data_IF_890278986213
#
_entry.id   IF_890278986213
#
_cell.length_a   1.000
_cell.length_b   1.000
_cell.length_c   1.000
_cell.angle_alpha   90.00
_cell.angle_beta   90.00
_cell.angle_gamma   90.00
#
_symmetry.space_group_name_H-M   'P 1'
#
loop_
_entity.id
_entity.type
_entity.pdbx_description
1 polymer ?
#
# COMPACT_ATOMS: atom_id res chain seq x y z
N UNK A 1 -16.23 11.74 53.94
CA UNK A 1 -15.19 11.51 53.01
C UNK A 1 -15.31 10.61 52.16
N UNK A 2 -15.77 10.84 51.38
CA UNK A 2 -16.44 9.67 50.22
C UNK A 2 -15.44 8.82 48.71
N UNK A 3 -15.07 7.61 49.97
CA UNK A 3 -13.88 6.93 49.30
C UNK A 3 -14.00 6.31 47.84
N UNK A 4 -15.64 6.52 47.69
CA UNK A 4 -15.65 5.67 46.60
C UNK A 4 -15.89 6.31 44.72
N UNK A 5 -15.92 8.20 45.14
CA UNK A 5 -15.33 8.45 44.02
C UNK A 5 -13.80 8.57 43.20
N UNK A 6 -13.21 8.51 44.22
CA UNK A 6 -11.56 8.17 43.23
C UNK A 6 -11.14 6.91 43.37
N UNK A 7 -11.71 5.91 42.52
CA UNK A 7 -11.65 4.54 42.46
C UNK A 7 -11.91 4.51 40.90
N UNK A 8 -13.63 5.33 41.06
CA UNK A 8 -13.76 5.39 39.77
C UNK A 8 -12.97 6.23 38.74
N UNK A 9 -12.75 7.08 38.99
CA UNK A 9 -11.42 8.07 38.15
C UNK A 9 -10.40 7.55 37.98
N UNK A 10 -9.69 6.73 39.14
CA UNK A 10 -8.15 5.87 38.99
C UNK A 10 -8.68 4.95 37.70
N UNK A 11 -9.36 4.24 37.32
CA UNK A 11 -9.83 3.19 36.67
C UNK A 11 -10.06 4.03 35.08
N UNK A 12 -10.79 4.81 35.28
CA UNK A 12 -10.84 6.05 33.79
C UNK A 12 -9.70 6.29 33.26
N UNK A 13 -8.74 6.86 34.20
CA UNK A 13 -7.56 7.41 33.90
C UNK A 13 -6.23 5.91 33.43
N UNK A 14 -6.69 4.76 34.05
CA UNK A 14 -5.58 3.42 33.44
C UNK A 14 -6.60 3.19 32.22
N UNK A 15 -7.72 3.34 31.98
CA UNK A 15 -8.36 3.20 30.84
C UNK A 15 -7.83 3.92 29.58
N UNK A 16 -7.97 4.83 30.03
CA UNK A 16 -6.82 5.76 29.19
C UNK A 16 -5.63 5.98 28.77
N UNK A 17 -4.86 5.76 29.43
CA UNK A 17 -3.35 4.96 29.28
C UNK A 17 -2.84 3.90 28.30
N UNK A 18 -4.23 3.17 27.85
CA UNK A 18 -3.97 2.13 26.72
C UNK A 18 -3.79 2.21 25.59
N UNK A 19 -4.09 3.63 25.30
CA UNK A 19 -4.33 3.90 23.60
C UNK A 19 -3.07 4.49 23.21
N UNK A 20 -2.39 3.91 21.85
CA UNK A 20 -1.47 4.15 20.72
C UNK A 20 0.50 4.07 21.16
N UNK A 21 0.80 2.48 21.15
CA UNK A 21 1.40 2.21 20.42
C UNK A 21 1.37 2.76 18.79
N UNK A 22 2.23 3.55 18.34
CA UNK A 22 1.96 3.52 16.79
C UNK A 22 3.00 3.65 16.15
N UNK A 23 3.58 2.33 16.07
CA UNK A 23 4.88 2.21 15.26
C UNK A 23 4.86 2.73 13.84
N UNK A 24 5.54 3.91 13.44
CA UNK A 24 5.82 3.69 12.21
C UNK A 24 6.50 3.22 11.77
N UNK A 25 6.06 2.52 10.54
CA UNK A 25 6.85 1.61 9.44
C UNK A 25 7.79 2.49 8.90
N UNK A 26 8.67 2.09 8.43
CA UNK A 26 9.26 3.18 7.41
C UNK A 26 8.96 2.59 6.10
N UNK A 27 9.20 3.18 5.17
CA UNK A 27 9.32 2.97 3.81
C UNK A 27 10.09 2.51 3.18
N UNK A 28 11.64 2.72 3.86
CA UNK A 28 12.41 1.84 3.01
C UNK A 28 12.01 -0.14 3.38
N UNK A 29 11.77 -0.10 4.85
CA UNK A 29 11.57 -1.47 5.38
C UNK A 29 10.48 -1.80 4.67
N UNK A 30 9.51 -2.24 4.05
CA UNK A 30 7.93 -1.85 3.53
C UNK A 30 8.55 -1.99 2.09
N UNK A 31 9.31 -1.39 1.21
CA UNK A 31 9.82 -1.88 0.38
C UNK A 31 11.10 -2.90 0.09
N UNK A 32 11.85 -2.91 1.42
CA UNK A 32 12.58 -4.39 1.69
C UNK A 32 11.87 -5.43 1.57
N UNK A 33 10.99 -5.51 2.21
CA UNK A 33 9.68 -6.52 2.31
C UNK A 33 9.18 -6.73 1.21
N UNK A 34 8.98 -6.23 0.25
CA UNK A 34 8.48 -6.41 -1.41
C UNK A 34 9.38 -6.75 -1.65
N UNK A 35 10.81 -6.56 -1.93
CA UNK A 35 11.85 -7.13 -2.95
C UNK A 35 12.19 -8.75 -2.57
N UNK A 36 11.78 -9.36 -1.22
CA UNK A 36 11.60 -10.33 -1.08
C UNK A 36 11.35 -11.33 -1.77
N UNK A 37 9.43 -11.06 -2.06
CA UNK A 37 8.86 -11.73 -2.99
C UNK A 37 7.73 -12.52 -2.45
N UNK A 38 8.17 -12.68 -1.28
CA UNK A 38 7.39 -13.80 -0.30
C UNK A 38 5.69 -13.50 -0.41
N UNK A 39 5.52 -13.96 -1.40
CA UNK A 39 3.90 -14.00 -1.80
C UNK A 39 3.02 -14.94 -0.23
N UNK A 40 3.52 -15.70 0.86
CA UNK A 40 2.77 -16.62 1.20
C UNK A 40 2.49 -15.47 2.73
N UNK A 41 3.75 -14.93 2.75
CA UNK A 41 3.38 -13.70 4.38
C UNK A 41 2.25 -12.06 3.57
N UNK A 42 2.94 -12.11 2.69
CA UNK A 42 2.05 -11.01 1.72
C UNK A 42 0.64 -10.48 2.47
N UNK A 43 -0.15 -11.37 3.28
CA UNK A 43 -1.59 -10.52 3.87
C UNK A 43 -1.42 -10.15 4.99
N UNK A 44 -0.23 -11.21 6.00
CA UNK A 44 0.64 -10.33 7.11
C UNK A 44 1.03 -8.84 6.88
N UNK A 45 1.85 -8.65 6.13
CA UNK A 45 2.63 -7.56 5.46
C UNK A 45 1.15 -6.54 5.27
N UNK A 46 0.30 -6.74 4.25
CA UNK A 46 -0.84 -5.88 4.33
C UNK A 46 -1.31 -5.13 5.56
N UNK A 47 -2.28 -6.14 6.24
CA UNK A 47 -2.57 -6.34 7.55
C UNK A 47 -1.56 -5.40 8.37
N UNK A 48 -0.54 -5.44 8.44
CA UNK A 48 0.02 -4.59 9.22
C UNK A 48 0.54 -3.40 9.34
N UNK A 49 0.11 -2.73 7.85
CA UNK A 49 0.36 -1.33 7.11
C UNK A 49 -0.75 -0.80 6.65
N UNK A 50 -1.65 -1.40 6.59
CA UNK A 50 -3.45 -0.86 5.90
C UNK A 50 -4.03 0.13 6.68
N UNK A 51 -2.95 0.57 7.90
CA UNK A 51 -3.55 1.81 8.46
C UNK A 51 -3.02 2.82 8.89
N UNK A 52 -2.22 3.14 8.04
CA UNK A 52 -1.01 4.11 8.10
C UNK A 52 -1.50 5.13 7.27
N UNK A 53 -1.02 6.33 7.72
CA UNK A 53 -1.26 7.49 7.59
C UNK A 53 -0.82 7.95 6.56
N UNK A 54 0.16 7.31 6.15
CA UNK A 54 1.60 7.58 5.36
C UNK A 54 1.12 7.05 3.68
N UNK A 55 0.58 7.88 3.05
CA UNK A 55 -0.26 7.71 1.77
C UNK A 55 0.62 6.35 0.73
N UNK A 56 1.75 6.55 1.09
CA UNK A 56 3.06 5.50 -0.13
C UNK A 56 2.88 4.21 1.33
N UNK A 57 3.22 3.95 1.70
CA UNK A 57 2.98 2.79 2.53
C UNK A 57 1.69 2.56 2.96
N UNK A 58 0.20 2.90 3.02
CA UNK A 58 -0.50 2.75 2.44
C UNK A 58 -1.17 2.19 1.14
N UNK A 59 -0.35 2.55 -0.10
CA UNK A 59 -0.17 2.41 -1.16
C UNK A 59 0.50 0.40 -1.66
N UNK A 60 2.20 0.60 -0.38
CA UNK A 60 2.31 -0.92 -0.26
C UNK A 60 1.24 -1.76 0.03
N UNK A 61 0.60 -1.20 1.15
CA UNK A 61 -0.51 -2.34 1.40
C UNK A 61 -1.52 -3.22 0.66
N UNK A 62 -1.81 -1.77 -0.40
CA UNK A 62 -2.43 -2.65 -1.34
C UNK A 62 -1.82 -3.22 -2.51
N UNK A 63 -0.38 -3.32 -2.85
CA UNK A 63 0.32 -4.33 -3.37
C UNK A 63 0.45 -5.53 -2.80
N UNK A 64 0.23 -5.80 -1.15
CA UNK A 64 0.57 -6.79 -0.47
C UNK A 64 -0.56 -7.85 -0.16
N UNK A 65 -2.06 -6.84 -1.01
CA UNK A 65 -2.89 -8.01 -1.07
C UNK A 65 -2.92 -7.97 -2.44
N UNK A 66 -2.47 -7.37 -3.33
CA UNK A 66 -2.11 -7.66 -4.95
C UNK A 66 -1.49 -9.18 -5.05
N UNK A 67 -0.32 -9.21 -4.50
CA UNK A 67 0.42 -10.33 -4.42
C UNK A 67 -0.10 -11.43 -3.43
N UNK A 68 -0.77 -11.07 -2.78
CA UNK A 68 -1.83 -12.29 -1.67
C UNK A 68 -2.83 -12.88 -2.73
N UNK A 69 -3.99 -11.97 -3.77
CA UNK A 69 -4.91 -12.43 -4.24
C UNK A 69 -3.57 -13.36 -5.37
N UNK A 70 -2.65 -13.37 -5.92
CA UNK A 70 -2.03 -13.99 -6.69
C UNK A 70 -1.55 -15.10 -6.50
N UNK A 71 -0.73 -15.06 -5.17
CA UNK A 71 -0.92 -16.38 -4.43
C UNK A 71 -1.66 -17.31 -4.41
N UNK A 72 -3.35 -16.98 -4.42
CA UNK A 72 -4.11 -17.72 -4.02
C UNK A 72 -4.56 -18.69 -5.03
N UNK A 73 -5.23 -19.83 -4.98
CA UNK A 73 -5.71 -20.56 -5.81
C UNK A 73 -6.99 -20.46 -6.23
N UNK A 74 -7.74 -20.17 -4.74
CA UNK A 74 -8.78 -20.23 -5.31
C UNK A 74 -9.62 -18.54 -5.86
N UNK A 75 -10.87 -18.82 -6.60
CA UNK A 75 -11.24 -17.71 -7.16
C UNK A 75 -11.85 -16.52 -6.82
N UNK A 76 -12.94 -17.17 -5.86
CA UNK A 76 -13.42 -16.02 -4.97
C UNK A 76 -12.79 -15.42 -3.90
N UNK A 77 -11.63 -15.86 -3.41
CA UNK A 77 -10.66 -15.79 -2.24
C UNK A 77 -9.70 -14.55 -3.27
N UNK A 78 -9.15 -14.59 -4.55
CA UNK A 78 -8.43 -14.14 -5.41
C UNK A 78 -9.01 -12.78 -5.86
N UNK A 79 -10.00 -12.94 -6.38
CA UNK A 79 -11.16 -11.85 -6.77
C UNK A 79 -11.42 -10.68 -5.72
N UNK A 80 -11.69 -11.70 -4.07
CA UNK A 80 -11.51 -10.92 -2.86
C UNK A 80 -10.70 -9.80 -2.44
N UNK A 81 -9.62 -10.12 -2.49
CA UNK A 81 -8.19 -9.82 -1.97
C UNK A 81 -7.97 -8.85 -3.69
N UNK A 82 -7.53 -8.93 -4.89
CA UNK A 82 -7.95 -8.47 -5.72
C UNK A 82 -9.12 -6.90 -5.60
N UNK A 83 -9.97 -7.01 -5.34
CA UNK A 83 -10.93 -6.00 -5.51
C UNK A 83 -10.69 -5.11 -4.20
N UNK A 84 -9.78 -5.34 -2.77
CA UNK A 84 -9.39 -5.27 -1.53
C UNK A 84 -8.06 -4.01 -2.21
N UNK A 85 -7.23 -4.67 -3.30
CA UNK A 85 -6.28 -3.98 -3.48
C UNK A 85 -6.50 -2.39 -4.28
N UNK A 86 -7.14 -3.13 -5.47
CA UNK A 86 -8.24 -1.91 -6.01
C UNK A 86 -8.63 -1.06 -5.79
N UNK A 87 -9.75 -1.12 -4.46
CA UNK A 87 -10.28 -0.11 -3.35
C UNK A 87 -8.84 0.83 -2.68
N UNK A 88 -8.39 0.11 -2.20
CA UNK A 88 -7.23 1.08 -1.31
C UNK A 88 -6.50 1.79 -2.27
N UNK A 89 -5.46 1.31 -3.37
CA UNK A 89 -4.80 2.06 -4.26
C UNK A 89 -5.38 3.02 -4.86
N UNK A 90 -6.65 2.89 -4.99
CA UNK A 90 -7.66 3.86 -6.41
C UNK A 90 -7.48 4.75 -5.19
N UNK A 91 -8.37 4.69 -4.55
CA UNK A 91 -8.87 5.77 -3.21
C UNK A 91 -7.69 6.45 -2.64
N UNK A 92 -6.45 5.96 -2.63
CA UNK A 92 -5.32 6.50 -2.39
C UNK A 92 -4.63 7.48 -3.49
N UNK A 93 -4.53 6.82 -4.84
CA UNK A 93 -4.43 7.74 -5.65
C UNK A 93 -5.42 9.02 -6.08
N UNK A 94 -6.52 8.88 -5.82
CA UNK A 94 -7.70 9.91 -5.95
C UNK A 94 -7.48 11.13 -4.95
N UNK A 95 -7.69 10.55 -3.99
CA UNK A 95 -6.66 11.78 -3.00
C UNK A 95 -5.22 12.40 -2.94
N UNK A 96 -4.05 11.47 -3.58
CA UNK A 96 -2.89 11.69 -3.96
C UNK A 96 -1.96 11.97 -5.10
N UNK A 97 -2.73 12.30 -6.49
CA UNK A 97 -2.84 12.26 -7.61
C UNK A 97 -1.41 12.22 -8.04
N UNK A 98 -0.99 12.85 -7.47
CA UNK A 98 1.09 13.73 -7.49
C UNK A 98 1.66 12.58 -7.13
N UNK A 99 1.41 11.52 -6.26
CA UNK A 99 2.66 10.71 -5.50
C UNK A 99 2.67 9.60 -6.93
N UNK A 100 4.47 9.67 -7.20
CA UNK A 100 4.52 8.71 -8.17
C UNK A 100 4.58 7.40 -7.84
N UNK A 101 5.19 7.14 -6.61
CA UNK A 101 5.19 5.42 -6.33
C UNK A 101 3.78 4.76 -5.83
N UNK A 102 2.44 5.63 -5.83
CA UNK A 102 1.50 5.34 -5.93
C UNK A 102 0.56 4.88 -7.91
N UNK A 103 1.15 5.70 -8.06
CA UNK A 103 1.41 5.59 -9.92
C UNK A 103 1.75 4.40 -10.35
N UNK A 104 3.19 4.56 -9.74
CA UNK A 104 4.53 3.11 -10.21
C UNK A 104 3.33 1.61 -9.77
N UNK A 105 2.88 1.93 -8.34
CA UNK A 105 2.33 0.57 -8.36
C UNK A 105 1.18 0.07 -9.15
N UNK A 106 0.04 0.82 -9.52
CA UNK A 106 -1.14 0.88 -10.26
C UNK A 106 -0.44 0.26 -11.54
N UNK A 107 0.34 1.17 -12.25
CA UNK A 107 1.14 1.25 -13.51
C UNK A 107 1.28 -0.92 -13.19
N UNK A 108 2.32 -1.47 -12.45
CA UNK A 108 3.05 -2.50 -12.55
C UNK A 108 1.84 -3.39 -12.37
N UNK A 109 0.73 -3.53 -11.29
CA UNK A 109 -0.20 -4.34 -10.96
C UNK A 109 -0.96 -4.20 -12.49
N UNK A 110 -0.93 -3.67 -12.99
CA UNK A 110 -2.04 -3.62 -14.18
C UNK A 110 -1.53 -4.20 -15.46
N UNK A 111 -0.12 -3.97 -15.59
CA UNK A 111 0.23 -5.44 -16.60
C UNK A 111 0.27 -6.88 -16.52
N UNK A 112 0.03 -7.14 -15.09
CA UNK A 112 -0.09 -8.27 -14.38
C UNK A 112 -1.69 -9.20 -14.50
N UNK A 113 -2.39 -8.07 -15.04
CA UNK A 113 -3.99 -7.97 -14.45
C UNK A 113 -4.96 -8.45 -15.66
N UNK A 114 -5.79 -9.35 -16.30
CA UNK A 114 -5.87 -9.99 -17.39
C UNK A 114 -7.43 -8.88 -18.22
N UNK A 115 -7.25 -8.31 -19.21
CA UNK A 115 -8.18 -7.59 -20.12
C UNK A 115 -9.51 -7.88 -19.47
N UNK A 116 -9.76 -8.20 -19.07
CA UNK A 116 -11.42 -8.89 -18.92
C UNK A 116 -11.97 -8.29 -17.06
N UNK A 117 -11.23 -7.85 -16.57
CA UNK A 117 -10.98 -7.51 -15.19
C UNK A 117 -10.75 -6.23 -15.30
N UNK A 118 -10.48 -5.49 -16.21
CA UNK A 118 -10.48 -3.82 -17.27
C UNK A 118 -9.80 -3.14 -16.18
N UNK A 119 -8.65 -2.75 -17.04
CA UNK A 119 -8.51 -1.18 -16.45
C UNK A 119 -7.80 -0.21 -17.31
N UNK A 120 -8.27 0.99 -17.37
CA UNK A 120 -7.87 1.65 -18.50
C UNK A 120 -7.30 3.01 -18.11
N UNK A 121 -6.39 3.00 -16.81
CA UNK A 121 -5.36 3.80 -16.88
C UNK A 121 -4.03 3.92 -16.86
N UNK A 122 -3.72 2.13 -17.45
CA UNK A 122 -2.53 1.74 -17.74
C UNK A 122 -1.38 3.25 -18.97
N UNK A 123 -2.00 3.72 -19.88
CA UNK A 123 -1.62 4.78 -20.61
C UNK A 123 -1.03 5.89 -19.90
N UNK A 124 -1.76 6.00 -19.36
CA UNK A 124 -1.86 7.59 -18.21
C UNK A 124 -0.73 7.15 -17.22
N UNK A 125 -0.66 6.36 -16.83
CA UNK A 125 0.28 5.88 -15.63
C UNK A 125 1.67 6.02 -16.13
N UNK A 126 1.96 5.04 -17.30
CA UNK A 126 2.99 5.06 -17.77
C UNK A 126 3.32 6.42 -18.37
N UNK A 127 2.86 7.12 -19.19
CA UNK A 127 3.01 8.84 -19.31
C UNK A 127 3.47 9.49 -18.12
N UNK A 128 3.33 9.51 -17.29
CA UNK A 128 3.30 10.07 -15.95
C UNK A 128 4.60 9.52 -15.29
N UNK A 129 4.96 8.37 -15.63
CA UNK A 129 6.05 7.85 -15.13
C UNK A 129 7.12 8.21 -16.48
N UNK A 130 7.27 8.32 -17.28
CA UNK A 130 8.00 8.73 -17.95
C UNK A 130 8.60 10.45 -18.23
N UNK A 131 7.58 11.09 -17.80
CA UNK A 131 7.41 12.48 -17.85
C UNK A 131 8.03 12.55 -16.63
N UNK A 132 8.21 12.16 -14.83
CA UNK A 132 8.86 11.75 -13.81
C UNK A 132 10.37 11.60 -14.11
N UNK A 133 10.67 10.53 -14.67
CA UNK A 133 11.88 10.15 -15.11
C UNK A 133 12.75 11.43 -16.19
N UNK A 134 12.06 11.95 -17.20
CA UNK A 134 12.43 12.75 -18.26
C UNK A 134 12.76 14.13 -17.07
N UNK A 135 12.01 14.72 -16.52
CA UNK A 135 12.04 16.02 -15.56
C UNK A 135 13.00 15.95 -14.21
N UNK A 136 13.73 14.88 -13.94
CA UNK A 136 14.52 14.61 -12.93
C UNK A 136 13.43 14.52 -11.60
N UNK A 137 12.12 14.61 -11.80
CA UNK A 137 11.33 14.95 -10.40
C UNK A 137 11.20 14.05 -9.65
N UNK A 138 11.85 12.86 -9.82
CA UNK A 138 11.92 11.48 -8.58
C UNK A 138 13.58 11.70 -8.27
N UNK A 139 13.50 11.91 -6.81
CA UNK A 139 14.75 12.47 -6.02
C UNK A 139 15.05 11.27 -5.38
N UNK A 140 14.13 10.28 -5.74
CA UNK A 140 14.10 8.74 -4.94
C UNK A 140 14.83 7.73 -5.70
N UNK A 141 15.92 7.50 -5.70
CA UNK A 141 17.00 6.06 -6.07
C UNK A 141 16.19 5.03 -6.57
N UNK A 142 15.60 4.61 -5.30
CA UNK A 142 14.47 3.06 -5.66
C UNK A 142 13.37 3.21 -6.51
N UNK A 143 12.78 4.67 -6.17
CA UNK A 143 11.54 4.29 -7.13
C UNK A 143 12.04 5.14 -8.75
N UNK A 144 13.68 5.63 -9.36
CA UNK A 144 13.87 5.75 -9.96
C UNK A 144 13.91 4.59 -11.19
N UNK A 145 14.90 3.61 -9.99
CA UNK A 145 15.41 2.20 -10.92
C UNK A 145 14.12 1.54 -10.85
N UNK A 146 12.84 1.40 -10.07
CA UNK A 146 11.64 0.61 -10.41
C UNK A 146 10.90 1.33 -11.44
N UNK A 147 11.12 2.28 -11.72
CA UNK A 147 10.28 2.89 -13.13
C UNK A 147 11.13 2.51 -14.01
N UNK A 148 12.83 2.51 -13.76
CA UNK A 148 13.16 1.84 -15.61
C UNK A 148 13.13 0.59 -15.61
N UNK A 149 13.07 -0.45 -14.64
CA UNK A 149 12.64 -1.32 -14.93
C UNK A 149 11.37 -2.03 -15.32
N UNK A 150 10.24 -1.73 -14.95
CA UNK A 150 8.82 -1.64 -14.97
C UNK A 150 8.64 -1.16 -16.49
N UNK A 151 9.13 -0.08 -16.87
CA UNK A 151 9.00 0.50 -18.89
C UNK A 151 10.26 -0.20 -19.78
N UNK A 152 10.97 -0.97 -19.01
CA UNK A 152 12.34 -1.45 -20.07
C UNK A 152 11.45 -2.68 -20.57
N UNK A 153 10.61 -3.56 -20.00
CA UNK A 153 9.94 -4.76 -19.76
C UNK A 153 8.74 -4.29 -20.92
N UNK A 154 8.63 -3.81 -21.33
CA UNK A 154 6.98 -2.94 -22.37
C UNK A 154 7.35 -2.62 -23.33
#
# INVERSE_FOLDING_TARGET
>A
MNKKTNISFILLIIFTLTTLNIQSQSIIEVRKLLEEKDKSSSIVYAQKIAKSSNPVILGYAAKFYFLHADYLLNPFSKLKYFNKDKQILYSCINAHPKINDLRLLRYADQKEIPAVLSYNNMQEDKILSKNALNKNTVDDKYLTEKIKETLHND
#
